data_IF_183967954009
#
_entry.id   IF_183967954009
#
_cell.length_a   1.000
_cell.length_b   1.000
_cell.length_c   1.000
_cell.angle_alpha   90.00
_cell.angle_beta   90.00
_cell.angle_gamma   90.00
#
_symmetry.space_group_name_H-M   'P 1'
#
loop_
_entity.id
_entity.type
_entity.pdbx_description
1 polymer ?
#
# COMPACT_ATOMS: atom_id res chain seq x y z
N UNK A 1 8.09 -24.87 24.42
CA UNK A 1 7.89 -24.47 23.23
C UNK A 1 6.01 -23.95 23.25
N UNK A 2 5.47 -23.40 23.01
CA UNK A 2 3.96 -22.60 22.76
C UNK A 2 3.32 -23.93 21.55
N UNK A 3 2.02 -24.03 21.67
CA UNK A 3 1.75 -24.78 20.71
C UNK A 3 1.12 -23.97 20.17
N UNK A 4 1.46 -23.66 18.54
CA UNK A 4 0.75 -22.74 17.49
C UNK A 4 -0.12 -23.87 16.79
N UNK A 5 -1.22 -23.06 16.45
CA UNK A 5 -2.34 -23.90 15.16
C UNK A 5 -2.01 -23.61 13.77
N UNK A 6 -0.60 -24.40 13.82
CA UNK A 6 0.23 -23.95 12.30
C UNK A 6 -0.21 -25.29 11.31
N UNK A 7 -0.88 -24.34 10.26
CA UNK A 7 -1.77 -25.80 9.42
C UNK A 7 -1.03 -25.40 7.66
N UNK A 8 -0.05 -26.66 7.28
CA UNK A 8 1.23 -26.28 6.09
C UNK A 8 -0.24 -27.22 4.80
N UNK A 9 -0.42 -26.69 3.83
CA UNK A 9 -1.17 -27.48 3.07
C UNK A 9 -1.14 -27.20 1.65
N UNK A 10 -0.71 -28.32 0.81
CA UNK A 10 -0.59 -28.16 -0.67
C UNK A 10 -1.26 -27.18 -1.43
N UNK A 11 -0.81 -26.36 -2.04
CA UNK A 11 -1.80 -25.41 -3.18
C UNK A 11 -2.12 -26.29 -4.30
N UNK A 12 -3.35 -26.69 -4.96
CA UNK A 12 -4.52 -27.25 -5.45
C UNK A 12 -4.88 -26.25 -6.63
N UNK A 13 -4.50 -27.24 -7.68
CA UNK A 13 -5.16 -26.24 -9.40
C UNK A 13 -3.88 -25.90 -9.80
N UNK A 14 -4.01 -25.13 -10.98
CA UNK A 14 -3.51 -24.07 -11.91
C UNK A 14 -2.32 -23.43 -10.75
N UNK A 15 -1.54 -22.48 -11.44
CA UNK A 15 -0.65 -21.56 -10.78
C UNK A 15 -1.41 -20.36 -11.78
N UNK A 16 -1.37 -18.82 -11.37
CA UNK A 16 -1.27 -17.97 -11.27
C UNK A 16 -0.42 -17.39 -12.49
N UNK A 17 0.74 -17.73 -12.36
CA UNK A 17 1.69 -17.82 -13.77
C UNK A 17 1.34 -18.61 -14.76
N UNK A 18 0.65 -20.02 -14.67
CA UNK A 18 -0.09 -20.64 -15.48
C UNK A 18 -1.62 -20.59 -16.15
N UNK A 19 -1.84 -19.63 -15.61
CA UNK A 19 -3.44 -19.51 -16.18
C UNK A 19 -3.39 -18.66 -17.46
N UNK A 20 -4.09 -18.63 -18.86
CA UNK A 20 -4.40 -17.99 -19.92
C UNK A 20 -4.30 -16.64 -19.73
N UNK A 21 -5.21 -16.25 -18.50
CA UNK A 21 -5.68 -14.80 -18.23
C UNK A 21 -5.02 -14.08 -16.61
N UNK A 22 -4.41 -13.42 -16.67
CA UNK A 22 -4.16 -12.81 -15.26
C UNK A 22 -4.26 -11.20 -15.83
N UNK A 23 -4.67 -10.57 -14.43
CA UNK A 23 -5.04 -8.74 -13.94
C UNK A 23 -4.30 -8.68 -12.98
N UNK A 24 -3.65 -7.29 -12.43
CA UNK A 24 -3.14 -6.92 -11.64
C UNK A 24 -3.06 -5.26 -12.00
N UNK A 25 -3.20 -4.46 -10.80
CA UNK A 25 -3.48 -2.87 -10.38
C UNK A 25 -2.57 -2.80 -9.71
N UNK A 26 -1.86 -1.49 -9.96
CA UNK A 26 -1.20 -0.61 -8.72
C UNK A 26 -1.21 0.45 -9.21
N UNK A 27 -1.84 1.28 -7.66
CA UNK A 27 -1.96 2.85 -7.60
C UNK A 27 -0.93 3.29 -6.81
N UNK A 28 -0.36 4.37 -7.87
CA UNK A 28 1.03 5.19 -7.12
C UNK A 28 1.04 6.19 -6.07
N UNK A 29 1.70 6.63 -5.46
CA UNK A 29 2.25 7.15 -4.81
C UNK A 29 1.25 8.87 -4.44
N UNK A 30 0.97 9.24 -5.74
CA UNK A 30 0.26 10.21 -5.99
C UNK A 30 -1.44 10.07 -6.25
N UNK A 31 -1.50 8.64 -6.19
CA UNK A 31 -3.09 8.73 -6.02
C UNK A 31 -3.93 8.86 -5.13
N UNK A 32 -5.23 9.41 -5.55
CA UNK A 32 -5.88 9.62 -4.06
C UNK A 32 -6.14 8.68 -3.19
N UNK A 33 -6.25 7.44 -3.49
CA UNK A 33 -6.37 6.60 -2.75
C UNK A 33 -4.90 6.30 -1.71
N UNK A 34 -4.16 5.91 -2.33
CA UNK A 34 -2.59 5.35 -2.25
C UNK A 34 -2.25 6.79 -0.94
N UNK A 35 -2.45 8.37 -1.75
CA UNK A 35 -2.63 9.36 -0.48
C UNK A 35 -3.07 9.18 0.40
N UNK A 36 -4.20 8.66 0.60
CA UNK A 36 -5.00 8.60 1.76
C UNK A 36 -4.61 7.78 2.83
N UNK A 37 -4.28 6.20 1.97
CA UNK A 37 -3.05 5.27 2.71
C UNK A 37 -1.87 5.84 3.36
N UNK A 38 -1.12 6.56 2.93
CA UNK A 38 -0.07 7.17 3.06
C UNK A 38 -0.51 8.53 4.49
N UNK A 39 -1.15 8.96 4.12
CA UNK A 39 -1.57 9.98 5.26
C UNK A 39 -1.89 9.50 6.95
N UNK A 40 -2.79 8.16 6.78
CA UNK A 40 -3.25 7.51 7.92
C UNK A 40 -2.17 6.93 8.07
N UNK A 41 -1.09 6.11 7.52
CA UNK A 41 -0.10 5.31 7.86
C UNK A 41 0.85 6.12 8.60
N UNK A 42 0.95 7.70 7.96
CA UNK A 42 2.09 8.81 8.65
C UNK A 42 1.23 9.33 10.01
N UNK A 43 0.24 9.32 10.53
CA UNK A 43 -0.54 9.50 11.55
C UNK A 43 -0.09 8.44 12.35
N UNK A 44 -0.42 7.23 12.22
CA UNK A 44 -0.03 6.15 12.79
C UNK A 44 1.16 6.43 13.85
N UNK A 45 2.28 6.14 12.74
CA UNK A 45 3.10 6.35 13.05
C UNK A 45 3.78 7.34 13.77
N UNK A 46 3.74 8.47 13.30
CA UNK A 46 4.09 9.85 14.29
C UNK A 46 3.05 9.97 15.78
N UNK A 47 1.74 9.22 15.55
CA UNK A 47 0.96 9.19 16.92
C UNK A 47 1.97 7.98 17.89
N UNK A 48 2.35 7.10 17.31
CA UNK A 48 3.29 6.72 18.17
C UNK A 48 4.07 6.66 18.65
N UNK A 49 4.98 7.43 18.07
CA UNK A 49 6.20 7.78 18.33
C UNK A 49 6.45 8.98 19.36
N UNK A 50 5.10 10.42 19.16
CA UNK A 50 4.45 10.98 20.02
C UNK A 50 4.47 10.33 21.36
N UNK A 51 3.77 9.52 21.10
CA UNK A 51 3.42 8.73 22.84
C UNK A 51 4.01 8.20 23.18
N UNK A 52 4.85 7.62 22.99
CA UNK A 52 6.52 7.25 22.97
C UNK A 52 7.31 8.14 24.11
N UNK A 53 7.90 8.94 23.34
CA UNK A 53 8.64 10.04 23.49
C UNK A 53 8.02 10.71 24.74
N UNK A 54 6.72 10.95 24.71
CA UNK A 54 6.27 12.15 25.83
C UNK A 54 5.60 11.47 26.70
N UNK A 55 5.32 10.49 26.60
CA UNK A 55 4.67 9.11 27.80
C UNK A 55 5.12 8.29 28.39
N UNK A 56 6.19 8.12 27.65
CA UNK A 56 7.10 7.01 27.92
C UNK A 56 6.15 4.90 27.26
N UNK A 57 4.85 5.36 26.95
CA UNK A 57 3.87 4.24 26.64
C UNK A 57 3.11 4.19 25.55
N UNK A 58 3.58 3.75 24.85
CA UNK A 58 2.52 3.42 23.38
C UNK A 58 1.21 2.77 24.06
N UNK A 59 -0.06 4.08 23.24
CA UNK A 59 -1.02 4.32 23.34
C UNK A 59 -2.19 3.54 21.95
N UNK A 60 -3.25 3.10 22.22
CA UNK A 60 -4.34 2.72 21.54
C UNK A 60 -4.78 3.65 20.61
N UNK A 61 -4.44 3.38 19.37
CA UNK A 61 -5.29 4.12 18.41
C UNK A 61 -5.94 3.38 17.24
N UNK A 62 -6.92 4.15 16.23
CA UNK A 62 -6.97 3.65 14.97
C UNK A 62 -7.12 4.41 13.83
N UNK A 63 -6.35 5.11 13.28
CA UNK A 63 -6.75 6.92 12.10
C UNK A 63 -6.72 6.13 10.96
N UNK A 64 -6.78 4.93 10.74
CA UNK A 64 -7.66 3.94 8.90
C UNK A 64 -9.02 4.56 8.87
N UNK A 65 -9.08 6.01 8.84
CA UNK A 65 -10.35 6.42 7.86
C UNK A 65 -9.88 7.78 7.34
N UNK A 66 -9.14 7.81 6.58
CA UNK A 66 -9.04 9.18 5.61
C UNK A 66 -9.96 9.09 4.48
N UNK A 67 -9.93 10.46 4.44
CA UNK A 67 -11.05 10.40 3.41
C UNK A 67 -10.22 11.86 2.35
N UNK A 68 -10.31 11.58 1.14
CA UNK A 68 -9.59 12.81 0.39
C UNK A 68 -11.19 13.09 -0.58
N UNK A 69 -11.71 14.72 -0.34
CA UNK A 69 -12.70 14.92 -1.52
C UNK A 69 -11.78 16.03 -2.38
N UNK A 70 -12.06 15.82 -3.69
CA UNK A 70 -11.45 16.42 -4.72
C UNK A 70 -11.87 18.08 -4.54
N UNK A 71 -10.55 18.58 -5.34
CA UNK A 71 -10.68 19.89 -5.55
C UNK A 71 -11.37 19.98 -6.75
N UNK A 72 -11.18 21.50 -7.22
CA UNK A 72 -11.25 22.04 -8.42
C UNK A 72 -10.44 22.63 -9.26
N UNK A 73 -9.95 22.56 -10.43
CA UNK A 73 -8.38 23.46 -10.79
C UNK A 73 -8.95 24.00 -12.04
N UNK A 74 -8.58 24.61 -13.10
CA UNK A 74 -8.59 25.06 -14.63
C UNK A 74 -7.04 24.85 -14.54
N UNK A 75 -6.84 24.03 -15.56
CA UNK A 75 -5.38 23.58 -16.17
C UNK A 75 -5.29 23.96 -17.79
N UNK A 76 -4.17 24.38 -18.49
CA UNK A 76 -3.76 24.36 -19.63
C UNK A 76 -2.40 24.26 -19.79
N UNK A 77 -2.25 23.97 -21.10
CA UNK A 77 -0.64 24.02 -21.11
C UNK A 77 0.17 25.68 -20.66
N UNK A 78 1.23 25.16 -20.09
CA UNK A 78 1.98 26.20 -19.55
C UNK A 78 0.97 27.12 -18.52
N UNK A 79 -0.18 26.77 -18.24
CA UNK A 79 -1.16 27.52 -17.11
C UNK A 79 -1.42 26.39 -16.27
N UNK A 80 -1.94 27.12 -14.69
CA UNK A 80 -2.42 26.36 -13.91
C UNK A 80 -3.48 27.22 -12.64
N UNK A 81 -4.48 26.91 -12.30
CA UNK A 81 -4.67 27.61 -11.29
C UNK A 81 -6.02 26.65 -10.57
N UNK A 82 -5.59 26.44 -9.03
CA UNK A 82 -6.39 26.28 -8.37
C UNK A 82 -7.72 27.10 -7.77
N UNK A 83 -9.09 26.34 -8.26
CA UNK A 83 -10.62 27.29 -7.47
C UNK A 83 -10.60 26.81 -6.40
N UNK A 84 -10.83 25.61 -6.37
CA UNK A 84 -11.22 25.40 -5.14
C UNK A 84 -10.06 24.01 -4.26
N UNK A 85 -9.56 23.76 -3.04
CA UNK A 85 -8.43 23.52 -2.34
C UNK A 85 -9.22 21.80 -2.17
N UNK A 86 -8.29 20.54 -2.19
CA UNK A 86 -8.63 19.41 -1.73
C UNK A 86 -8.68 19.34 -0.20
N UNK A 87 -10.05 18.55 0.09
CA UNK A 87 -10.39 18.73 0.77
C UNK A 87 -9.73 16.95 1.91
N UNK A 88 -8.83 17.21 3.10
CA UNK A 88 -8.66 16.27 3.89
C UNK A 88 -9.82 16.09 4.97
N UNK A 89 -10.30 14.77 5.11
CA UNK A 89 -10.83 14.58 6.51
C UNK A 89 -10.48 13.64 7.34
N UNK A 90 -10.14 13.39 8.25
CA UNK A 90 -9.18 12.79 9.18
C UNK A 90 -9.93 11.98 10.62
N UNK A 91 -10.38 10.89 10.33
CA UNK A 91 -11.21 10.30 10.89
C UNK A 91 -9.99 8.98 12.12
N UNK A 92 -11.05 8.59 13.69
CA UNK A 92 -10.12 7.55 13.72
C UNK A 92 -10.32 7.41 15.46
N UNK A 93 -9.88 6.81 15.86
CA UNK A 93 -9.79 6.67 17.33
C UNK A 93 -8.86 6.26 17.87
N UNK A 94 -8.48 7.97 19.40
CA UNK A 94 -7.09 7.52 20.09
C UNK A 94 -7.38 8.03 21.28
N UNK A 95 -6.14 8.30 21.97
CA UNK A 95 -6.69 8.30 23.46
C UNK A 95 -6.12 9.70 23.73
N UNK A 96 -6.93 10.75 24.09
CA UNK A 96 -7.06 12.33 23.99
C UNK A 96 -5.91 12.35 25.47
N UNK A 97 -6.27 11.48 26.24
CA UNK A 97 -5.11 11.70 27.86
C UNK A 97 -4.91 11.04 28.25
N UNK A 98 -3.58 10.68 29.49
CA UNK A 98 -2.89 9.13 29.42
C UNK A 98 -2.62 10.05 31.11
N UNK A 99 -3.03 9.26 32.05
CA UNK A 99 -2.24 9.61 33.34
C UNK A 99 -2.52 11.28 33.50
N UNK A 100 -3.79 11.90 33.31
CA UNK A 100 -3.87 13.46 32.90
C UNK A 100 -2.86 14.30 32.40
N UNK A 101 -2.12 13.86 31.74
CA UNK A 101 -1.63 14.55 30.72
C UNK A 101 -2.24 14.29 29.31
N UNK A 102 -2.81 15.77 28.59
CA UNK A 102 -3.33 15.91 27.53
C UNK A 102 -2.38 15.31 25.93
N UNK A 103 -3.31 14.35 25.50
CA UNK A 103 -2.16 14.30 23.82
C UNK A 103 -2.85 14.89 22.68
N UNK A 104 -1.92 15.70 22.29
CA UNK A 104 -2.61 16.80 21.17
C UNK A 104 -2.87 15.80 19.60
N UNK A 105 -3.84 14.92 19.94
CA UNK A 105 -4.12 14.21 18.89
C UNK A 105 -4.52 14.96 17.06
N UNK A 106 -4.75 15.69 17.37
CA UNK A 106 -5.55 16.69 15.95
C UNK A 106 -4.33 17.46 15.47
N UNK A 107 -3.46 18.12 16.34
CA UNK A 107 -2.05 18.49 15.86
C UNK A 107 -1.33 17.58 15.32
N UNK A 108 -1.04 16.47 16.13
CA UNK A 108 0.04 15.46 15.22
C UNK A 108 -0.84 14.87 14.27
N UNK A 109 -2.37 14.81 13.79
CA UNK A 109 -2.70 14.36 12.58
C UNK A 109 -2.81 15.34 11.34
N UNK A 110 -2.89 16.15 11.42
CA UNK A 110 -2.76 17.75 11.04
C UNK A 110 -1.58 17.88 10.13
N UNK A 111 -0.55 17.87 11.28
CA UNK A 111 1.21 18.13 10.79
C UNK A 111 1.62 16.53 9.99
N UNK A 112 1.14 15.51 10.80
CA UNK A 112 1.65 13.88 10.01
C UNK A 112 1.22 13.92 8.58
N UNK A 113 -0.14 14.45 8.23
CA UNK A 113 -0.41 14.39 6.98
C UNK A 113 -0.16 15.51 5.94
N UNK A 114 -0.19 17.08 6.52
CA UNK A 114 1.19 17.94 6.18
C UNK A 114 2.21 17.30 5.50
N UNK A 115 2.73 16.54 6.25
CA UNK A 115 4.47 16.30 6.12
C UNK A 115 4.36 15.17 5.44
N UNK A 116 3.50 14.10 5.21
CA UNK A 116 3.48 13.32 4.28
C UNK A 116 3.23 13.86 2.88
N UNK A 117 2.49 14.80 2.86
CA UNK A 117 2.37 15.90 1.43
C UNK A 117 3.32 16.23 0.72
N UNK A 118 3.89 16.74 1.77
CA UNK A 118 5.40 17.47 1.32
C UNK A 118 6.89 16.46 0.94
N UNK A 119 6.76 15.03 1.88
CA UNK A 119 7.52 14.28 1.25
C UNK A 119 7.19 13.30 0.04
N UNK A 120 6.04 13.59 -0.10
CA UNK A 120 5.68 12.30 -1.58
C UNK A 120 5.16 13.49 -2.93
N UNK A 121 5.04 14.46 -2.62
CA UNK A 121 4.42 15.26 -3.74
C UNK A 121 5.18 16.64 -4.08
N UNK A 122 5.70 16.39 -5.08
CA UNK A 122 6.51 17.72 -5.82
C UNK A 122 6.03 19.49 -5.70
N UNK A 123 4.79 18.89 -6.51
CA UNK A 123 4.04 20.30 -6.77
C UNK A 123 2.45 20.49 -6.31
N UNK A 124 2.38 19.80 -5.07
CA UNK A 124 0.77 19.47 -4.00
C UNK A 124 1.39 20.46 -2.49
N UNK A 125 1.24 21.74 -2.52
CA UNK A 125 1.77 22.16 -1.21
C UNK A 125 0.41 22.33 -0.39
N UNK A 126 0.31 21.16 0.44
CA UNK A 126 -0.61 21.05 1.82
C UNK A 126 -0.89 22.45 2.37
N UNK A 127 -0.13 23.85 2.24
CA UNK A 127 -0.37 24.78 3.11
C UNK A 127 -1.37 25.51 1.96
N UNK A 128 -1.82 25.70 0.88
CA UNK A 128 -1.73 26.42 -0.56
C UNK A 128 -3.07 25.41 -0.88
N UNK A 129 -3.01 24.53 -1.03
CA UNK A 129 -3.85 23.60 -1.71
C UNK A 129 -4.84 22.54 -1.02
N UNK A 130 -4.64 22.57 0.05
CA UNK A 130 -5.39 21.85 0.97
C UNK A 130 -6.10 22.52 2.02
N UNK A 131 -7.17 21.40 2.23
CA UNK A 131 -8.09 21.99 3.68
C UNK A 131 -7.89 20.19 4.43
N UNK A 132 -7.17 20.65 5.37
CA UNK A 132 -6.97 19.10 6.81
C UNK A 132 -7.74 19.44 7.61
N UNK A 133 -8.77 19.06 8.14
CA UNK A 133 -9.59 18.54 9.26
C UNK A 133 -9.52 17.09 9.80
N UNK A 134 -9.20 17.58 11.40
CA UNK A 134 -9.04 16.38 11.88
C UNK A 134 -10.53 16.25 12.89
N UNK A 135 -11.39 14.81 12.86
CA UNK A 135 -11.90 14.47 13.39
C UNK A 135 -11.94 13.10 14.35
N UNK A 136 -11.09 13.22 14.71
CA UNK A 136 -10.59 12.19 15.49
C UNK A 136 -11.21 12.31 16.94
N UNK A 137 -12.08 10.92 17.02
CA UNK A 137 -12.66 10.73 18.71
C UNK A 137 -11.47 9.73 19.66
N UNK A 138 -12.37 9.94 20.86
CA UNK A 138 -11.85 8.98 21.89
C UNK A 138 -11.80 7.47 21.40
N UNK A 139 -11.86 6.85 21.52
CA UNK A 139 -11.40 5.41 21.86
C UNK A 139 -12.28 4.65 22.61
N UNK A 140 -12.94 3.68 22.63
CA UNK A 140 -13.45 3.08 23.61
C UNK A 140 -12.35 2.85 24.60
N UNK A 141 -13.25 3.22 26.37
CA UNK A 141 -12.23 3.14 27.89
C UNK A 141 -11.53 1.67 27.85
N UNK A 142 -12.59 0.64 27.19
CA UNK A 142 -12.26 -0.86 27.56
C UNK A 142 -11.07 -1.11 26.81
N UNK A 143 -10.47 -0.20 25.41
CA UNK A 143 -9.32 -0.12 24.97
C UNK A 143 -7.95 0.63 25.10
N UNK A 144 -8.39 1.18 26.29
CA UNK A 144 -7.44 2.14 26.63
C UNK A 144 -5.75 1.18 27.97
N UNK A 145 -6.00 0.35 27.78
CA UNK A 145 -4.83 -0.59 28.23
C UNK A 145 -3.68 -0.34 27.82
N UNK A 146 -2.94 -0.21 29.24
CA UNK A 146 -0.97 -0.17 29.13
C UNK A 146 -1.23 -1.44 28.84
N UNK A 147 0.14 -1.61 27.41
CA UNK A 147 -0.68 -3.02 26.83
C UNK A 147 0.93 -3.85 27.39
N UNK A 148 0.86 -4.23 28.74
CA UNK A 148 1.37 -5.21 29.47
C UNK A 148 1.67 -6.43 28.71
N UNK A 149 0.48 -7.03 28.25
CA UNK A 149 0.42 -8.16 27.48
C UNK A 149 -0.53 -8.03 26.13
N UNK A 150 0.34 -7.88 24.67
CA UNK A 150 -0.07 -7.48 23.59
C UNK A 150 -1.31 -8.87 23.04
N UNK A 151 -2.48 -8.35 23.24
CA UNK A 151 -3.62 -9.31 22.40
C UNK A 151 -3.95 -8.86 21.28
N UNK A 152 -4.83 -9.79 20.72
CA UNK A 152 -5.61 -9.06 19.33
C UNK A 152 -6.73 -8.27 20.07
N UNK A 153 -6.77 -6.69 18.88
CA UNK A 153 -7.83 -6.18 19.44
C UNK A 153 -8.93 -6.38 18.63
N UNK A 154 -8.98 -7.13 17.86
CA UNK A 154 -10.39 -7.69 17.24
C UNK A 154 -10.12 -9.37 16.23
N UNK A 155 -11.29 -9.78 15.80
CA UNK A 155 -11.40 -10.73 14.64
C UNK A 155 -11.36 -10.98 13.69
N UNK A 156 -10.07 -10.45 13.03
CA UNK A 156 -9.76 -10.30 11.85
C UNK A 156 -8.74 -11.46 11.23
N UNK A 157 -8.27 -10.97 9.75
CA UNK A 157 -7.34 -11.92 9.11
C UNK A 157 -6.35 -11.25 8.17
N UNK A 158 -4.92 -11.82 8.11
CA UNK A 158 -3.99 -11.19 7.79
C UNK A 158 -3.37 -12.36 6.02
N UNK A 159 -3.67 -11.93 4.70
CA UNK A 159 -3.18 -12.61 3.91
C UNK A 159 -2.21 -12.53 3.01
N UNK A 160 -1.03 -12.76 2.95
CA UNK A 160 -0.33 -12.75 1.73
C UNK A 160 0.32 -13.81 1.37
N UNK A 161 1.20 -13.41 0.32
CA UNK A 161 1.49 -14.54 -0.95
C UNK A 161 3.39 -13.89 -1.44
N UNK A 162 4.03 -14.89 -1.69
CA UNK A 162 5.23 -14.53 -2.68
C UNK A 162 5.67 -15.56 -3.06
N UNK A 163 6.28 -15.90 -3.75
CA UNK A 163 6.76 -14.38 -4.85
C UNK A 163 5.58 -13.81 -5.51
N UNK A 164 5.86 -12.62 -6.16
CA UNK A 164 4.99 -12.24 -7.06
C UNK A 164 4.78 -12.79 -8.74
N UNK A 165 3.80 -12.89 -8.91
CA UNK A 165 4.19 -13.25 -10.30
C UNK A 165 4.90 -12.67 -11.29
N UNK A 166 5.38 -12.92 -12.63
CA UNK A 166 5.81 -12.22 -13.55
C UNK A 166 5.07 -10.63 -13.98
N UNK A 167 3.75 -11.33 -13.85
CA UNK A 167 2.72 -10.10 -14.19
C UNK A 167 2.54 -9.21 -13.10
N UNK A 168 2.54 -9.38 -12.03
CA UNK A 168 2.83 -8.55 -10.25
C UNK A 168 3.98 -8.22 -10.58
N UNK A 169 5.28 -8.28 -10.45
CA UNK A 169 6.39 -7.91 -10.50
C UNK A 169 6.48 -6.91 -11.81
N UNK A 170 6.23 -6.85 -12.88
CA UNK A 170 5.83 -5.92 -13.81
C UNK A 170 4.97 -5.23 -13.21
N UNK A 171 3.59 -5.21 -13.01
CA UNK A 171 3.14 -4.06 -12.85
C UNK A 171 3.39 -3.54 -11.59
N UNK A 172 4.05 -3.77 -10.45
CA UNK A 172 4.78 -3.08 -9.39
C UNK A 172 5.91 -2.20 -9.27
N UNK A 173 6.79 -2.82 -10.09
CA UNK A 173 8.26 -2.17 -10.48
C UNK A 173 7.75 -1.34 -11.67
N UNK A 174 6.98 -1.21 -12.47
CA UNK A 174 6.68 0.00 -13.57
C UNK A 174 6.31 1.30 -12.98
N UNK A 175 5.51 1.12 -11.74
CA UNK A 175 4.89 2.14 -11.16
C UNK A 175 6.09 2.76 -10.50
N UNK A 176 7.04 2.24 -9.52
CA UNK A 176 8.31 2.43 -8.75
C UNK A 176 8.83 2.84 -9.62
N UNK A 177 9.49 2.70 -11.34
CA UNK A 177 10.39 3.37 -11.96
C UNK A 177 9.58 4.61 -12.25
N UNK A 178 8.29 4.39 -12.92
CA UNK A 178 7.94 6.22 -12.83
C UNK A 178 7.95 7.31 -12.04
N UNK A 179 7.54 6.36 -10.63
CA UNK A 179 7.39 7.54 -9.52
C UNK A 179 8.62 7.83 -8.77
N UNK A 180 10.06 7.09 -8.73
CA UNK A 180 11.10 7.06 -8.34
C UNK A 180 12.56 7.51 -9.08
N UNK A 181 12.08 7.75 -10.41
CA UNK A 181 13.30 7.71 -11.66
C UNK A 181 12.54 8.26 -12.78
N UNK A 182 11.58 8.29 -13.42
CA UNK A 182 11.27 8.57 -14.93
C UNK A 182 10.89 10.52 -14.58
N UNK A 183 9.94 10.06 -13.00
CA UNK A 183 9.79 11.81 -12.87
C UNK A 183 10.86 12.87 -12.66
N UNK A 184 12.27 12.32 -12.52
CA UNK A 184 13.83 12.96 -12.45
C UNK A 184 13.82 13.71 -13.81
N UNK A 185 13.41 13.03 -15.06
CA UNK A 185 13.69 12.99 -16.13
C UNK A 185 12.69 13.50 -16.93
N UNK A 186 11.53 13.32 -17.22
CA UNK A 186 10.27 14.29 -16.94
C UNK A 186 9.28 15.09 -16.53
N UNK A 187 8.46 15.97 -16.74
CA UNK A 187 7.46 16.65 -16.22
C UNK A 187 6.12 15.96 -16.01
N UNK A 188 6.82 14.73 -15.50
CA UNK A 188 5.70 13.94 -14.77
C UNK A 188 4.87 13.80 -13.70
N UNK A 189 3.96 13.71 -12.79
CA UNK A 189 2.85 13.95 -12.19
C UNK A 189 3.22 12.30 -11.24
N UNK A 190 3.00 12.91 -9.67
CA UNK A 190 3.15 11.42 -8.60
C UNK A 190 1.84 10.78 -9.07
N UNK A 191 0.74 10.78 -9.41
CA UNK A 191 -0.24 10.15 -9.88
C UNK A 191 -0.45 9.11 -10.81
N UNK A 192 0.19 8.12 -10.63
CA UNK A 192 0.68 6.86 -11.40
C UNK A 192 -0.45 6.01 -11.12
N UNK A 193 -0.95 5.25 -12.13
CA UNK A 193 -2.19 4.16 -12.22
C UNK A 193 -1.50 2.65 -13.32
N UNK A 194 -0.69 1.97 -12.97
CA UNK A 194 -0.25 0.79 -13.94
C UNK A 194 -1.56 -0.06 -13.59
N UNK A 195 -2.29 -0.58 -14.71
CA UNK A 195 -3.11 -2.12 -14.67
C UNK A 195 -2.30 -2.42 -16.04
N UNK A 196 -2.08 -3.87 -15.17
CA UNK A 196 -1.75 -4.67 -16.37
C UNK A 196 -2.49 -6.08 -16.36
N UNK A 197 -2.55 -6.24 -18.00
CA UNK A 197 -3.24 -7.84 -18.23
C UNK A 197 -1.99 -8.48 -18.86
N UNK A 198 -2.38 -9.89 -18.49
CA UNK A 198 -1.84 -10.60 -18.96
C UNK A 198 -2.53 -11.45 -20.22
N UNK A 199 -2.49 -11.86 -21.37
CA UNK A 199 -3.37 -12.73 -22.29
C UNK A 199 -2.66 -13.16 -23.00
N UNK A 200 -2.53 -14.54 -23.15
CA UNK A 200 -1.75 -15.62 -24.46
C UNK A 200 -0.65 -15.80 -24.32
N UNK A 201 0.48 -15.27 -23.45
CA UNK A 201 1.54 -15.16 -23.05
C UNK A 201 1.98 -13.72 -23.52
N UNK A 202 1.68 -12.55 -23.63
CA UNK A 202 1.60 -11.32 -23.96
C UNK A 202 1.42 -10.77 -22.66
N UNK A 203 2.04 -8.87 -22.18
CA UNK A 203 1.66 -8.29 -21.21
C UNK A 203 1.06 -7.13 -22.03
N UNK A 204 -0.06 -6.68 -21.79
CA UNK A 204 -0.36 -5.56 -21.99
C UNK A 204 -0.29 -4.12 -20.42
N UNK A 205 0.76 -3.61 -20.55
CA UNK A 205 0.07 -2.54 -19.62
C UNK A 205 0.03 -1.60 -19.70
N UNK A 206 -1.22 -0.71 -19.21
CA UNK A 206 -2.08 0.60 -19.34
C UNK A 206 -1.21 1.24 -18.55
N UNK A 207 -0.44 2.57 -18.77
CA UNK A 207 -0.54 3.61 -17.11
C UNK A 207 -1.38 4.60 -17.55
N UNK A 208 -1.44 5.07 -16.56
CA UNK A 208 -2.31 6.55 -16.42
C UNK A 208 -0.99 7.64 -15.53
N UNK A 209 -0.96 8.87 -16.29
CA UNK A 209 -0.20 9.26 -15.59
C UNK A 209 -0.07 10.73 -16.05
N UNK A 210 -0.18 11.41 -14.93
CA UNK A 210 -0.67 13.52 -15.82
C UNK A 210 0.86 13.93 -15.61
N UNK A 211 0.69 14.72 -17.11
CA UNK A 211 1.98 15.72 -17.28
C UNK A 211 1.49 17.01 -16.43
N UNK A 212 2.46 17.99 -15.97
CA UNK A 212 2.74 18.81 -15.21
C UNK A 212 2.33 20.15 -16.42
N UNK A 213 1.26 20.70 -15.97
CA UNK A 213 0.63 21.37 -16.85
C UNK A 213 1.56 22.90 -16.88
N UNK A 214 2.01 23.43 -15.90
CA UNK A 214 3.04 24.80 -16.08
C UNK A 214 4.65 24.36 -16.65
N UNK A 215 4.75 23.08 -17.11
CA UNK A 215 6.01 22.65 -17.87
C UNK A 215 5.63 21.95 -19.14
N UNK A 216 4.36 22.12 -19.48
CA UNK A 216 4.24 21.95 -20.98
C UNK A 216 3.63 23.19 -21.65
N UNK A 217 4.40 23.56 -22.58
CA UNK A 217 3.90 24.96 -23.45
C UNK A 217 2.82 25.01 -24.52
N UNK A 218 2.55 23.42 -24.72
CA UNK A 218 1.46 23.12 -26.05
C UNK A 218 0.91 21.55 -26.21
N UNK A 219 0.13 21.08 -27.28
CA UNK A 219 -0.49 20.26 -27.93
C UNK A 219 0.93 19.56 -28.36
N UNK A 220 1.92 20.07 -29.00
CA UNK A 220 3.07 19.11 -29.52
C UNK A 220 4.18 18.86 -28.90
N UNK A 221 4.28 19.55 -27.77
CA UNK A 221 5.14 19.44 -26.52
C UNK A 221 4.56 18.22 -25.44
N UNK A 222 3.30 18.54 -25.34
CA UNK A 222 2.55 17.51 -24.68
C UNK A 222 2.51 15.87 -25.49
N UNK A 223 2.62 15.49 -26.56
CA UNK A 223 2.63 14.52 -27.25
C UNK A 223 4.04 13.92 -27.82
N UNK A 224 5.28 14.88 -27.71
CA UNK A 224 6.50 14.46 -28.35
C UNK A 224 6.68 14.02 -26.48
N UNK A 225 6.66 14.95 -25.51
CA UNK A 225 7.20 14.36 -24.23
C UNK A 225 6.32 13.61 -23.75
N UNK A 226 4.94 12.62 -23.85
CA UNK A 226 4.49 11.54 -23.76
C UNK A 226 4.85 10.42 -25.16
N UNK A 227 5.09 10.78 -25.49
CA UNK A 227 5.98 9.47 -26.89
C UNK A 227 7.31 9.07 -26.19
N UNK A 228 8.01 9.93 -25.57
CA UNK A 228 9.39 9.80 -25.18
C UNK A 228 9.42 9.08 -24.03
N UNK A 229 8.29 9.57 -22.91
CA UNK A 229 8.07 8.79 -21.68
C UNK A 229 7.59 7.41 -21.82
N UNK A 230 6.42 7.19 -22.27
CA UNK A 230 6.20 6.11 -23.06
C UNK A 230 7.03 5.35 -23.47
N UNK A 231 8.42 5.76 -24.41
CA UNK A 231 9.70 4.71 -24.83
C UNK A 231 10.05 4.37 -23.52
N UNK A 232 10.48 5.00 -22.76
CA UNK A 232 11.38 4.85 -21.72
C UNK A 232 10.42 3.77 -20.60
N UNK A 233 9.46 4.24 -20.64
CA UNK A 233 8.62 3.48 -19.88
C UNK A 233 8.39 1.62 -20.70
N UNK A 234 8.53 1.84 -21.47
CA UNK A 234 8.06 0.16 -22.73
C UNK A 234 9.66 -0.56 -22.80
N UNK A 235 10.51 0.58 -22.69
CA UNK A 235 12.02 -0.03 -22.36
C UNK A 235 12.86 -0.68 -21.28
N UNK A 236 11.96 0.05 -19.81
CA UNK A 236 12.05 -0.30 -18.28
C UNK A 236 11.43 -1.86 -18.70
N UNK A 237 10.01 -1.33 -19.08
CA UNK A 237 8.95 -2.88 -18.62
C UNK A 237 9.68 -3.80 -19.62
N UNK A 238 9.39 -3.89 -20.56
CA UNK A 238 10.60 -4.87 -21.17
C UNK A 238 11.51 -6.31 -20.43
N UNK A 239 12.43 -5.18 -19.42
CA UNK A 239 13.45 -5.96 -19.23
C UNK A 239 12.75 -6.70 -17.94
N UNK A 240 11.62 -6.69 -17.21
CA UNK A 240 10.99 -7.47 -16.02
C UNK A 240 10.49 -8.28 -16.64
N UNK A 241 10.14 -9.21 -17.68
CA UNK A 241 9.32 -9.72 -18.04
C UNK A 241 10.09 -10.78 -19.52
N UNK A 242 10.03 -12.23 -19.39
CA UNK A 242 10.68 -12.59 -20.88
C UNK A 242 9.46 -12.77 -21.80
N UNK A 243 8.45 -12.16 -21.22
CA UNK A 243 7.11 -12.31 -22.25
C UNK A 243 7.03 -10.95 -23.31
N UNK A 244 6.50 -10.94 -23.99
CA UNK A 244 6.16 -9.40 -24.56
C UNK A 244 5.38 -8.71 -23.87
N UNK A 245 6.19 -7.34 -23.84
CA UNK A 245 5.27 -6.02 -22.84
C UNK A 245 5.28 -5.37 -23.84
N UNK A 246 3.75 -4.74 -23.80
CA UNK A 246 3.41 -3.47 -24.48
C UNK A 246 2.72 -2.71 -23.47
N UNK A 247 3.42 -1.33 -23.97
CA UNK A 247 2.67 -0.38 -22.67
C UNK A 247 2.15 0.64 -23.62
N UNK A 248 1.41 1.34 -23.17
CA UNK A 248 0.19 2.08 -23.25
C UNK A 248 -0.15 3.56 -22.07
N UNK A 249 0.30 4.62 -22.80
CA UNK A 249 0.31 5.99 -21.67
C UNK A 249 -0.65 6.76 -21.98
N UNK A 250 -1.55 7.08 -21.02
CA UNK A 250 -3.11 7.78 -20.86
C UNK A 250 -4.04 8.02 -22.62
N UNK A 251 -4.10 6.26 -22.15
CA UNK A 251 -5.51 6.05 -23.68
C UNK A 251 -6.56 6.51 -23.64
N UNK A 252 -6.73 7.58 -22.61
CA UNK A 252 -7.76 8.24 -22.79
C UNK A 252 -8.03 9.86 -23.04
N UNK A 253 -6.95 10.24 -23.31
CA UNK A 253 -6.32 11.08 -24.24
C UNK A 253 -7.14 11.44 -25.38
N UNK A 254 -7.84 12.59 -25.94
CA UNK A 254 -8.06 13.29 -27.10
C UNK A 254 -7.59 14.39 -27.92
N UNK A 255 -6.44 13.94 -28.54
CA UNK A 255 -5.76 14.77 -28.71
C UNK A 255 -6.57 15.99 -29.73
N UNK A 256 -7.54 15.38 -30.23
CA UNK A 256 -8.00 16.56 -31.36
C UNK A 256 -9.01 17.41 -30.72
N UNK A 257 -9.10 17.18 -29.54
CA UNK A 257 -10.35 18.47 -28.72
C UNK A 257 -9.82 18.43 -27.52
N UNK A 258 -8.02 18.05 -27.62
CA UNK A 258 -7.39 18.57 -26.48
C UNK A 258 -7.54 18.18 -25.03
N UNK A 259 -8.25 17.48 -24.91
CA UNK A 259 -8.63 16.47 -23.70
C UNK A 259 -7.31 15.72 -23.36
N UNK A 260 -6.33 16.26 -22.94
CA UNK A 260 -5.48 15.83 -22.71
C UNK A 260 -5.02 15.28 -20.56
N UNK A 261 -4.30 14.41 -20.41
CA UNK A 261 -3.97 14.21 -18.62
C UNK A 261 -2.64 15.02 -18.41
N UNK A 262 -3.68 16.59 -17.96
CA UNK A 262 -2.57 17.53 -17.68
C UNK A 262 -2.96 17.65 -15.73
N UNK A 263 -2.14 18.08 -15.16
CA UNK A 263 -2.18 18.75 -13.54
C UNK A 263 -1.09 19.51 -13.06
N UNK A 264 -1.87 20.66 -12.58
CA UNK A 264 -1.12 21.52 -11.81
C UNK A 264 -0.29 20.76 -10.62
N UNK A 265 -1.00 20.32 -10.08
CA UNK A 265 -0.29 19.42 -8.49
C UNK A 265 0.51 18.24 -9.00
N UNK A 266 0.48 17.42 -10.08
CA UNK A 266 0.91 16.35 -10.37
C UNK A 266 0.10 14.96 -9.80
N UNK A 267 -1.36 15.33 -9.10
CA UNK A 267 -2.58 14.14 -8.97
C UNK A 267 -3.88 14.54 -9.30
N UNK A 268 -4.40 13.49 -9.69
CA UNK A 268 -5.88 13.77 -10.52
C UNK A 268 -7.14 14.27 -8.88
N UNK A 269 -6.21 14.07 -7.72
CA UNK A 269 -7.24 14.74 -6.35
C UNK A 269 -7.42 16.03 -6.62
N UNK A 270 -6.71 17.06 -7.57
CA UNK A 270 -7.32 18.89 -7.61
C UNK A 270 -8.91 18.92 -8.94
N UNK A 271 -9.23 17.40 -9.63
CA UNK A 271 -9.40 17.75 -10.29
C UNK A 271 -10.56 16.93 -10.70
N UNK A 272 -11.45 16.18 -9.63
CA UNK A 272 -12.45 15.14 -9.30
C UNK A 272 -12.55 14.01 -8.72
N UNK A 273 -11.41 13.29 -8.62
CA UNK A 273 -10.80 12.27 -8.06
C UNK A 273 -10.69 12.31 -6.68
N UNK A 274 -12.04 11.73 -5.94
CA UNK A 274 -11.74 11.23 -4.53
C UNK A 274 -10.91 9.87 -4.10
N UNK A 275 -10.50 9.74 -2.86
CA UNK A 275 -9.84 8.66 -2.09
C UNK A 275 -10.20 8.28 -1.04
N UNK A 276 -9.98 7.14 -0.53
CA UNK A 276 -10.07 6.70 0.77
C UNK A 276 -9.64 5.62 1.13
N UNK A 277 -8.82 5.75 2.64
CA UNK A 277 -7.58 4.61 2.92
C UNK A 277 -8.36 3.01 2.93
N UNK A 278 -7.54 2.09 2.35
CA UNK A 278 -7.74 0.47 2.36
C UNK A 278 -8.64 0.46 0.68
N UNK A 279 -8.88 1.48 -0.34
CA UNK A 279 -9.14 1.59 -1.44
C UNK A 279 -8.36 0.99 -2.42
N UNK A 280 -7.09 1.24 -1.99
CA UNK A 280 -5.75 1.18 -2.75
C UNK A 280 -5.03 -0.04 -2.97
N UNK A 281 -3.79 -0.53 -2.95
CA UNK A 281 -3.04 -1.79 -2.78
C UNK A 281 -3.26 -2.43 -1.65
N UNK A 282 -3.00 -3.69 -1.80
CA UNK A 282 -2.98 -4.99 -0.53
C UNK A 282 -1.61 -4.67 -0.14
N UNK A 283 -0.70 -5.35 0.65
CA UNK A 283 0.43 -5.02 1.60
C UNK A 283 1.38 -5.56 0.11
N UNK A 284 1.23 -6.80 -0.44
CA UNK A 284 1.98 -6.99 -1.09
C UNK A 284 2.29 -5.62 -2.30
N UNK A 285 1.56 -4.34 -2.81
CA UNK A 285 1.62 -3.46 -2.89
C UNK A 285 1.16 -3.46 -4.26
N UNK A 286 -0.37 -4.24 -4.30
CA UNK A 286 -0.74 -4.56 -5.73
C UNK A 286 -2.11 -4.94 -5.51
N UNK A 287 -3.33 -4.83 -6.27
CA UNK A 287 -4.46 -5.26 -6.45
C UNK A 287 -4.63 -6.44 -7.21
N UNK A 288 -4.07 -7.76 -6.81
CA UNK A 288 -4.42 -8.95 -7.82
C UNK A 288 -5.73 -9.72 -7.12
N UNK A 289 -6.21 -9.61 -8.18
CA UNK A 289 -7.61 -10.46 -8.25
C UNK A 289 -7.55 -11.47 -8.63
N UNK A 290 -6.94 -12.34 -9.30
CA UNK A 290 -6.39 -13.75 -9.46
C UNK A 290 -5.29 -14.35 -7.99
N UNK A 291 -5.55 -13.77 -6.56
CA UNK A 291 -4.90 -13.66 -5.55
C UNK A 291 -6.11 -13.86 -4.10
N UNK A 292 -5.67 -14.35 -3.62
CA UNK A 292 -6.61 -14.06 -1.69
C UNK A 292 -5.71 -12.97 -1.40
N UNK A 293 -6.59 -12.13 -0.88
CA UNK A 293 -6.23 -10.91 -0.52
C UNK A 293 -7.18 -10.54 0.75
N UNK A 294 -6.72 -10.01 2.01
CA UNK A 294 -7.57 -9.22 2.71
C UNK A 294 -7.89 -7.85 2.85
N UNK A 295 -9.46 -7.72 3.11
CA UNK A 295 -9.47 -6.76 2.71
C UNK A 295 -9.85 -5.83 3.73
N UNK A 296 -8.53 -6.26 5.03
CA UNK A 296 -8.29 -5.03 5.89
C UNK A 296 -7.32 -4.31 5.62
N UNK A 297 -8.05 -2.62 5.86
CA UNK A 297 -7.15 -1.79 5.28
C UNK A 297 -5.90 -1.88 6.07
N UNK A 298 -4.44 -2.26 6.26
CA UNK A 298 -3.59 -1.82 7.17
C UNK A 298 -2.95 -0.50 7.73
N UNK A 299 -3.09 0.45 7.05
CA UNK A 299 -2.68 1.78 6.88
C UNK A 299 -3.74 2.44 8.17
N UNK A 300 -2.93 3.48 9.12
CA UNK A 300 -3.18 4.34 10.28
C UNK A 300 -3.84 3.43 11.23
N UNK A 301 -4.08 1.72 11.19
CA UNK A 301 -4.39 0.95 12.12
C UNK A 301 -2.85 1.27 13.29
N UNK A 302 -3.43 1.06 14.33
CA UNK A 302 -1.76 0.80 15.11
C UNK A 302 -1.02 -0.18 15.01
N UNK A 303 0.37 -0.39 15.24
CA UNK A 303 1.02 -1.16 15.08
C UNK A 303 1.43 -2.66 15.93
N UNK A 304 0.55 -1.88 17.20
CA UNK A 304 0.80 -2.84 18.77
C UNK A 304 0.26 -3.94 18.17
N UNK A 305 -1.18 -3.88 18.16
CA UNK A 305 -2.85 -4.77 18.43
C UNK A 305 -2.98 -5.10 17.41
N UNK A 306 -3.32 -4.10 16.54
CA UNK A 306 -4.42 -4.43 15.31
C UNK A 306 -4.00 -5.41 14.30
N UNK A 307 -4.32 -6.53 14.72
CA UNK A 307 -4.40 -7.82 13.81
C UNK A 307 -4.51 -7.27 11.93
N UNK A 308 -5.31 -6.93 11.68
CA UNK A 308 -5.79 -6.10 10.11
C UNK A 308 -4.10 -5.89 10.09
N UNK A 309 -3.71 -5.26 10.87
CA UNK A 309 -1.86 -4.60 10.21
C UNK A 309 -0.78 -5.35 10.26
N UNK A 310 -0.81 -5.81 11.53
CA UNK A 310 0.00 -6.97 11.84
C UNK A 310 0.49 -8.33 11.02
N UNK A 311 -0.84 -8.90 11.34
CA UNK A 311 -0.93 -9.96 10.46
C UNK A 311 -0.42 -10.24 8.86
N UNK A 312 -1.70 -8.98 8.59
CA UNK A 312 -0.69 -9.07 7.00
C UNK A 312 0.42 -8.59 6.80
N UNK A 313 1.66 -7.60 7.81
CA UNK A 313 2.53 -7.66 7.41
C UNK A 313 3.24 -9.12 7.78
N UNK A 314 3.03 -9.54 9.07
CA UNK A 314 3.49 -10.74 9.14
C UNK A 314 3.39 -11.88 8.17
N UNK A 315 1.92 -12.44 7.67
CA UNK A 315 1.83 -13.10 6.31
C UNK A 315 3.13 -12.75 5.53
N UNK A 316 3.20 -11.68 4.83
CA UNK A 316 4.05 -10.86 4.07
C UNK A 316 5.19 -11.57 4.46
N UNK A 317 5.97 -11.04 5.29
CA UNK A 317 7.21 -11.38 5.83
C UNK A 317 8.30 -13.09 5.61
N UNK A 318 6.32 -13.91 6.41
CA UNK A 318 6.40 -15.33 6.55
C UNK A 318 6.82 -15.68 5.10
N UNK A 319 6.02 -15.67 4.32
CA UNK A 319 5.76 -15.98 2.97
C UNK A 319 7.11 -15.89 1.63
N UNK A 320 7.63 -14.40 2.04
CA UNK A 320 8.55 -14.12 2.03
C UNK A 320 10.33 -15.00 2.56
N UNK A 321 10.26 -15.64 3.61
CA UNK A 321 10.87 -16.05 4.42
C UNK A 321 10.91 -17.50 4.10
N UNK A 322 9.95 -18.05 4.26
CA UNK A 322 9.62 -19.03 3.36
C UNK A 322 9.92 -19.55 2.24
N UNK A 323 9.92 -18.82 1.18
CA UNK A 323 11.00 -18.82 0.13
C UNK A 323 12.20 -18.98 -0.13
N UNK A 324 12.53 -17.63 0.72
CA UNK A 324 13.98 -17.33 0.93
C UNK A 324 14.96 -18.89 1.40
N UNK A 325 14.46 -19.40 2.91
CA UNK A 325 14.77 -20.45 3.36
C UNK A 325 14.38 -22.09 3.10
N UNK A 326 13.50 -22.39 2.40
CA UNK A 326 12.56 -23.37 1.94
C UNK A 326 12.88 -23.51 0.92
N UNK A 327 14.01 -23.72 -0.26
CA UNK A 327 14.05 -23.62 -1.60
C UNK A 327 13.68 -24.39 -2.70
N UNK A 328 13.02 -25.56 -1.45
CA UNK A 328 11.83 -26.58 -2.40
C UNK A 328 10.75 -26.49 -2.54
N UNK A 329 10.28 -24.77 -1.89
CA UNK A 329 9.12 -24.17 -1.98
C UNK A 329 8.98 -23.21 -3.24
N UNK A 330 8.12 -23.47 -4.41
CA UNK A 330 7.96 -22.18 -5.54
C UNK A 330 6.98 -21.05 -4.88
N UNK A 331 6.37 -21.17 -4.17
CA UNK A 331 5.28 -20.04 -3.77
C UNK A 331 4.34 -20.39 -2.37
N UNK A 332 4.45 -19.61 -1.95
CA UNK A 332 3.86 -19.45 -0.27
C UNK A 332 2.46 -18.76 -0.51
N UNK A 333 1.41 -18.51 0.24
CA UNK A 333 0.21 -18.28 0.58
C UNK A 333 0.25 -18.56 2.25
N UNK A 334 0.67 -17.31 2.94
CA UNK A 334 -0.12 -17.21 4.47
C UNK A 334 -1.26 -16.98 5.11
N UNK A 335 -1.85 -17.08 5.38
CA UNK A 335 -3.15 -17.12 5.96
C UNK A 335 -3.43 -17.22 7.51
N UNK A 336 -3.53 -15.88 8.28
CA UNK A 336 -3.43 -15.76 9.75
C UNK A 336 -4.60 -14.90 10.02
N UNK A 337 -5.30 -15.84 11.02
CA UNK A 337 -6.80 -15.62 11.91
C UNK A 337 -6.80 -15.29 13.19
N UNK A 338 -7.03 -14.29 13.78
CA UNK A 338 -6.57 -13.92 15.10
C UNK A 338 -8.10 -14.29 15.76
N UNK A 339 -8.17 -13.98 17.11
CA UNK A 339 -9.38 -14.21 17.59
C UNK A 339 -9.46 -13.00 18.27
N UNK A 340 -10.18 -12.23 18.78
CA UNK A 340 -10.49 -11.20 19.80
C UNK A 340 -9.75 -11.88 20.90
N UNK A 341 -9.14 -10.68 21.73
CA UNK A 341 -7.83 -10.77 23.14
C UNK A 341 -7.28 -12.06 23.29
N UNK A 342 -6.99 -13.12 22.22
CA UNK A 342 -6.39 -14.15 22.13
C UNK A 342 -4.92 -13.13 22.33
N UNK A 343 -3.34 -13.96 22.43
CA UNK A 343 -2.24 -13.09 22.53
C UNK A 343 -1.75 -13.53 20.40
N UNK A 344 -0.94 -12.06 20.40
CA UNK A 344 -1.04 -12.30 18.79
C UNK A 344 -0.38 -13.16 18.18
N UNK A 345 0.57 -13.64 19.13
CA UNK A 345 1.67 -14.78 18.85
C UNK A 345 0.64 -15.98 18.98
N UNK A 346 -0.38 -16.60 19.14
CA UNK A 346 -1.34 -17.52 19.02
C UNK A 346 -2.61 -17.18 18.06
N UNK A 347 -2.54 -16.91 17.00
CA UNK A 347 -3.48 -16.87 16.34
C UNK A 347 -4.28 -17.90 16.11
N UNK A 348 -6.00 -18.30 16.08
CA UNK A 348 -6.85 -18.89 15.80
C UNK A 348 -6.78 -20.28 15.02
N UNK A 349 -5.96 -19.54 13.55
CA UNK A 349 -5.27 -20.65 12.71
C UNK A 349 -4.05 -20.20 11.88
N UNK A 350 -3.04 -20.21 11.96
CA UNK A 350 -2.01 -19.66 11.21
C UNK A 350 -1.74 -21.06 9.48
N UNK A 351 -2.51 -20.68 8.87
CA UNK A 351 -2.39 -21.56 6.78
C UNK A 351 -1.33 -20.80 6.14
N UNK A 352 -0.31 -21.91 6.02
CA UNK A 352 0.57 -22.09 5.12
C UNK A 352 0.30 -22.67 3.91
N UNK A 353 -0.79 -22.26 2.56
CA UNK A 353 -0.81 -22.70 1.20
C UNK A 353 0.98 -22.63 0.24
N UNK A 354 1.25 -23.99 0.35
CA UNK A 354 2.58 -24.13 -0.88
C UNK A 354 2.27 -24.72 -1.62
N UNK A 355 3.44 -24.37 -2.72
CA UNK A 355 3.68 -25.05 -4.06
C UNK A 355 4.76 -25.83 -4.00
N UNK A 356 5.27 -26.92 -4.01
CA UNK A 356 6.40 -27.82 -3.48
C UNK A 356 6.90 -27.56 -5.59
N UNK A 357 8.63 -27.43 -5.48
CA UNK A 357 8.95 -27.75 -6.60
C UNK A 357 8.53 -28.88 -7.49
N UNK A 358 9.13 -29.86 -6.55
CA UNK A 358 8.89 -31.43 -6.71
C UNK A 358 7.22 -31.85 -6.91
N UNK A 359 6.25 -30.78 -6.69
CA UNK A 359 4.94 -31.10 -7.12
C UNK A 359 4.43 -31.73 -5.70
N UNK A 360 5.21 -32.45 -5.00
CA UNK A 360 4.79 -32.91 -3.85
C UNK A 360 5.10 -32.23 -2.35
N UNK A 361 4.23 -32.56 -1.13
CA UNK A 361 4.23 -31.84 0.09
C UNK A 361 4.76 -32.73 0.56
N UNK A 362 6.08 -32.87 0.93
CA UNK A 362 6.64 -34.16 1.92
C UNK A 362 6.63 -33.78 3.45
N UNK A 363 6.94 -34.73 3.94
CA UNK A 363 6.99 -34.45 5.51
C UNK A 363 8.06 -33.16 6.28
N UNK A 364 9.24 -33.24 5.11
CA UNK A 364 10.57 -32.67 5.36
C UNK A 364 10.01 -31.16 5.23
N UNK A 365 9.09 -30.93 3.93
CA UNK A 365 8.70 -29.21 3.71
C UNK A 365 8.24 -29.06 4.44
N UNK A 366 7.10 -29.54 4.90
CA UNK A 366 5.80 -29.33 5.72
C UNK A 366 6.49 -29.23 6.86
N UNK A 367 7.25 -29.93 7.71
CA UNK A 367 8.35 -29.22 9.07
C UNK A 367 9.01 -27.73 9.19
N UNK A 368 10.03 -28.16 7.92
CA UNK A 368 10.56 -26.69 8.00
C UNK A 368 9.37 -25.19 7.21
N UNK A 369 8.62 -25.60 6.56
CA UNK A 369 7.50 -24.15 6.34
C UNK A 369 7.25 -23.96 7.74
N UNK A 370 6.86 -25.04 8.50
CA UNK A 370 5.85 -24.88 10.03
C UNK A 370 7.01 -23.90 10.67
N UNK A 371 8.06 -24.30 10.86
CA UNK A 371 9.75 -23.80 11.69
C UNK A 371 9.24 -22.37 11.60
N UNK A 372 9.83 -22.06 9.94
CA UNK A 372 9.79 -20.52 9.58
C UNK A 372 8.63 -19.92 10.06
N UNK A 373 7.08 -20.61 10.18
CA UNK A 373 6.37 -19.41 10.61
C UNK A 373 6.39 -19.70 12.18
N UNK A 374 6.51 -20.71 12.56
CA UNK A 374 6.81 -20.49 14.15
C UNK A 374 7.45 -19.87 14.51
N UNK A 375 8.61 -19.55 14.02
CA UNK A 375 9.79 -18.48 14.18
C UNK A 375 9.34 -16.89 14.20
N UNK A 376 8.57 -16.99 13.23
CA UNK A 376 7.96 -15.58 12.79
C UNK A 376 6.26 -14.96 13.73
N UNK A 377 5.54 -16.04 14.23
CA UNK A 377 4.97 -15.77 15.36
C UNK A 377 5.24 -15.86 16.84
N UNK A 378 6.38 -16.24 17.14
CA UNK A 378 7.56 -16.02 18.17
C UNK A 378 7.24 -15.20 18.51
N UNK A 379 8.12 -14.39 17.49
CA UNK A 379 8.86 -13.10 16.92
C UNK A 379 7.53 -11.76 16.60
N UNK A 380 6.32 -12.13 16.97
CA UNK A 380 5.30 -11.15 16.14
C UNK A 380 5.34 -9.53 16.42
N UNK A 381 6.00 -9.32 17.69
CA UNK A 381 6.83 -7.97 18.18
C UNK A 381 7.32 -7.36 17.36
N UNK A 382 8.24 -8.35 16.67
CA UNK A 382 9.54 -7.24 15.30
C UNK A 382 8.44 -6.95 14.54
N UNK A 383 7.15 -7.04 14.38
CA UNK A 383 6.52 -6.46 13.24
C UNK A 383 6.16 -4.92 13.28
N UNK A 384 5.99 -4.66 14.58
CA UNK A 384 5.86 -3.34 15.01
C UNK A 384 7.21 -2.11 14.99
N UNK A 385 8.34 -2.56 15.18
CA UNK A 385 9.59 -2.23 15.17
C UNK A 385 10.08 -1.57 13.39
N UNK A 386 9.58 -3.06 12.56
CA UNK A 386 10.07 -2.80 11.08
C UNK A 386 8.75 -1.86 10.50
N UNK A 387 7.79 -1.51 11.30
CA UNK A 387 6.68 -0.76 10.99
C UNK A 387 7.04 0.78 11.49
N UNK A 388 7.33 0.92 12.44
CA UNK A 388 7.77 2.18 12.99
C UNK A 388 8.87 2.41 12.31
N UNK A 389 10.24 1.77 11.95
CA UNK A 389 11.23 2.00 10.92
C UNK A 389 10.54 2.33 9.80
N UNK A 390 9.26 2.04 9.05
CA UNK A 390 9.50 2.15 7.97
C UNK A 390 10.09 1.05 7.01
N UNK A 391 10.37 0.13 7.42
CA UNK A 391 11.35 -0.60 6.32
C UNK A 391 10.49 -1.88 5.79
N UNK A 392 9.29 -1.44 6.17
CA UNK A 392 8.18 -1.78 5.17
C UNK A 392 7.40 -1.14 4.52
N UNK A 393 7.01 -1.63 3.63
CA UNK A 393 5.88 -0.64 2.86
C UNK A 393 4.60 -1.46 2.61
N UNK A 394 3.40 -0.63 3.28
CA UNK A 394 1.97 -1.57 3.37
C UNK A 394 0.94 -1.42 1.99
N UNK A 395 1.50 -0.61 1.48
CA UNK A 395 0.78 -0.28 -0.04
C UNK A 395 1.75 -0.11 -1.39
#
# INVERSE_FOLDING_TARGET
MTKRNIVVVKATGQSVEDVPVEIVERKGIGHPDSLCDGIAERISVEYTLWCRENLGVLLHHNFDKVQLVAGEVEVGYGSGRMFKPIRIQIAGRGTPAFQGRKVPMDDIAIQAARQHVRETMRYLDPDRYMVIDSYAGRGAEELQYVVDHVTANDTSFGVSHWPRTGLEHAVYETAQYINYKLLDEFPVGEDVKVMGLRRNGELTLTVAMPFIATSIGDRTEYQEVKRAAEAAIQGYAAQLNERKVTVMVNTADDIANDAVYLTLTGTSAEMGDDGEVGRGNRLNGVIAPFRAASLEAPCGKNPISHVGKVYNVLALLAAQDIIKRVPTVKTATVYLLSQIGAPLDQPLVATVRVRPTSGTLTPSIRADVQSVLDERLANVSNVRDIILNREITLF
#
